data_IF_954044680480
#
_entry.id   IF_954044680480
#
_cell.length_a   1.000
_cell.length_b   1.000
_cell.length_c   1.000
_cell.angle_alpha   90.00
_cell.angle_beta   90.00
_cell.angle_gamma   90.00
#
_symmetry.space_group_name_H-M   'P 1'
#
loop_
_entity.id
_entity.type
_entity.pdbx_description
1 polymer ?
#
# COMPACT_ATOMS: atom_id res chain seq x y z
N UNK A 1 -28.15 0.32 13.65
CA UNK A 1 -26.79 0.54 13.55
C UNK A 1 -26.98 -0.86 12.19
N UNK A 2 -26.88 -0.52 11.12
CA UNK A 2 -26.87 -1.60 9.87
C UNK A 2 -25.61 -2.11 9.92
N UNK A 3 -26.09 -3.58 10.36
CA UNK A 3 -24.52 -4.58 10.50
C UNK A 3 -23.82 -4.28 8.86
N UNK A 4 -22.59 -4.20 8.84
CA UNK A 4 -21.46 -4.02 8.03
C UNK A 4 -20.84 -5.33 7.32
N UNK A 5 -21.37 -5.90 6.48
CA UNK A 5 -21.82 -6.97 5.55
C UNK A 5 -20.46 -7.24 5.02
N UNK A 6 -19.77 -8.27 4.71
CA UNK A 6 -18.95 -8.75 3.80
C UNK A 6 -18.94 -8.18 2.20
N UNK A 7 -19.82 -8.09 1.59
CA UNK A 7 -19.84 -7.32 0.56
C UNK A 7 -19.75 -5.75 0.39
N UNK A 8 -20.02 -5.60 1.46
CA UNK A 8 -20.09 -3.90 1.92
C UNK A 8 -18.47 -3.49 1.90
N UNK A 9 -17.93 -4.56 2.50
CA UNK A 9 -16.60 -4.53 2.82
C UNK A 9 -15.61 -4.33 1.62
N UNK A 10 -16.04 -5.73 1.01
CA UNK A 10 -15.39 -5.82 -0.52
C UNK A 10 -15.64 -4.71 -1.23
N UNK A 11 -16.94 -4.18 -1.48
CA UNK A 11 -17.08 -3.20 -2.22
C UNK A 11 -16.43 -1.77 -2.02
N UNK A 12 -16.25 -1.29 -0.85
CA UNK A 12 -15.34 -0.45 -0.42
C UNK A 12 -13.75 0.18 -0.90
N UNK A 13 -13.40 -1.39 -0.37
CA UNK A 13 -11.94 -1.37 -0.54
C UNK A 13 -11.67 -2.09 -1.91
N UNK A 14 -12.28 -2.34 -2.81
CA UNK A 14 -11.89 -2.77 -4.55
C UNK A 14 -11.52 -1.61 -4.88
N UNK A 15 -11.40 -0.15 -4.80
CA UNK A 15 -10.40 0.61 -5.11
C UNK A 15 -9.00 0.72 -4.49
N UNK A 16 -9.17 0.10 -3.99
CA UNK A 16 -7.53 0.04 -2.50
C UNK A 16 -6.91 -1.56 -3.45
N UNK A 17 -7.73 -2.16 -3.40
CA UNK A 17 -7.52 -3.43 -4.38
C UNK A 17 -6.81 -3.06 -5.48
N UNK A 18 -7.60 -2.14 -6.33
CA UNK A 18 -6.52 -1.81 -7.89
C UNK A 18 -5.50 -1.55 -8.36
N UNK A 19 -5.50 -0.28 -6.52
CA UNK A 19 -4.09 0.35 -6.84
C UNK A 19 -3.33 -0.33 -6.09
N UNK A 20 -3.39 -1.57 -5.33
CA UNK A 20 -2.57 -1.83 -5.26
C UNK A 20 -1.93 -2.95 -5.95
N UNK A 21 -2.85 -3.75 -6.99
CA UNK A 21 -2.49 -4.33 -8.12
C UNK A 21 -1.60 -3.67 -8.90
N UNK A 22 -2.09 -2.56 -8.88
CA UNK A 22 -1.51 -1.34 -9.73
C UNK A 22 0.30 -1.36 -9.35
N UNK A 23 0.46 -1.03 -8.03
CA UNK A 23 1.72 -0.78 -7.52
C UNK A 23 2.58 -2.12 -7.20
N UNK A 24 1.94 -3.59 -7.38
CA UNK A 24 2.85 -4.86 -7.74
C UNK A 24 3.55 -4.68 -9.04
N UNK A 25 2.58 -4.50 -9.75
CA UNK A 25 2.82 -4.09 -11.51
C UNK A 25 3.72 -3.46 -11.60
N UNK A 26 3.92 -2.21 -10.87
CA UNK A 26 4.80 -1.29 -11.30
C UNK A 26 6.30 -1.66 -10.34
N UNK A 27 6.22 -2.29 -9.46
CA UNK A 27 7.37 -3.23 -8.65
C UNK A 27 8.23 -4.26 -9.81
N UNK A 28 7.02 -5.31 -10.21
CA UNK A 28 7.86 -6.27 -11.11
C UNK A 28 8.51 -5.44 -12.63
N UNK A 29 7.84 -3.69 -12.92
CA UNK A 29 8.75 -3.05 -14.37
C UNK A 29 9.86 -2.17 -13.86
N UNK A 30 9.68 -1.99 -12.26
CA UNK A 30 11.01 -1.19 -11.91
C UNK A 30 12.21 -2.66 -11.42
N UNK A 31 11.80 -3.82 -11.01
CA UNK A 31 12.54 -4.38 -11.09
C UNK A 31 13.36 -5.33 -11.91
N UNK A 32 12.49 -5.28 -13.62
CA UNK A 32 13.32 -5.76 -14.59
C UNK A 32 14.04 -4.66 -15.39
N UNK A 33 13.42 -3.59 -14.80
CA UNK A 33 14.46 -2.16 -15.28
C UNK A 33 15.73 -1.84 -14.71
N UNK A 34 16.25 -2.53 -13.46
CA UNK A 34 16.49 -1.71 -12.45
C UNK A 34 18.21 -1.76 -13.25
N UNK A 35 18.68 -2.46 -14.25
CA UNK A 35 19.80 -2.48 -15.16
C UNK A 35 19.81 -2.07 -16.84
N UNK A 36 18.43 -1.41 -16.33
CA UNK A 36 18.70 -0.41 -17.99
C UNK A 36 19.37 0.46 -18.72
N UNK A 37 20.31 0.25 -19.87
CA UNK A 37 21.08 1.25 -20.15
C UNK A 37 20.35 2.02 -21.30
N UNK A 38 19.71 1.53 -21.51
CA UNK A 38 19.19 2.51 -22.69
C UNK A 38 18.44 3.10 -22.85
N UNK A 39 18.08 3.93 -23.24
CA UNK A 39 17.48 5.18 -23.22
C UNK A 39 15.96 5.12 -23.43
N UNK A 40 15.32 4.40 -24.21
CA UNK A 40 14.25 3.52 -23.77
C UNK A 40 14.04 2.69 -22.35
N UNK A 41 14.34 2.13 -21.71
CA UNK A 41 14.11 1.65 -20.72
C UNK A 41 14.45 2.25 -19.72
N UNK A 42 15.36 3.44 -19.62
CA UNK A 42 15.50 4.33 -18.86
C UNK A 42 14.45 5.24 -18.51
N UNK A 43 13.72 5.74 -19.96
CA UNK A 43 12.63 6.57 -19.45
C UNK A 43 11.17 5.63 -19.27
N UNK A 44 11.07 4.47 -19.71
CA UNK A 44 10.18 3.37 -19.15
C UNK A 44 10.37 3.20 -17.50
N UNK A 45 11.49 3.26 -16.41
CA UNK A 45 11.86 3.21 -15.43
C UNK A 45 11.54 4.37 -14.57
N UNK A 46 11.93 5.56 -15.06
CA UNK A 46 11.85 6.55 -14.35
C UNK A 46 10.23 7.30 -14.41
N UNK A 47 9.39 6.72 -15.75
CA UNK A 47 8.34 6.84 -15.73
C UNK A 47 7.51 5.65 -14.39
N UNK A 48 7.85 4.60 -14.79
CA UNK A 48 7.27 3.29 -13.68
C UNK A 48 7.75 3.81 -11.94
N UNK A 49 8.76 4.39 -11.79
CA UNK A 49 9.04 5.16 -10.65
C UNK A 49 8.23 6.30 -9.88
N UNK A 50 8.16 7.37 -11.08
CA UNK A 50 7.04 8.51 -10.90
C UNK A 50 5.65 7.89 -10.07
N UNK A 51 4.89 7.11 -10.99
CA UNK A 51 3.87 6.31 -10.88
C UNK A 51 3.79 5.69 -9.38
N UNK A 52 4.85 4.94 -9.01
CA UNK A 52 5.35 3.84 -8.24
C UNK A 52 5.35 5.16 -6.84
N UNK A 53 5.88 5.78 -7.08
CA UNK A 53 5.70 7.08 -5.79
C UNK A 53 4.47 7.62 -5.74
N UNK A 54 3.87 8.19 -6.58
CA UNK A 54 2.32 8.79 -6.31
C UNK A 54 1.26 7.37 -6.02
N UNK A 55 1.51 6.48 -5.93
CA UNK A 55 0.53 5.31 -5.39
C UNK A 55 0.44 4.96 -4.38
N UNK A 56 1.64 5.47 -3.67
CA UNK A 56 1.70 5.38 -1.45
C UNK A 56 1.22 6.00 -1.00
N UNK A 57 0.57 7.27 -1.86
CA UNK A 57 -0.22 8.35 -0.76
C UNK A 57 -1.94 8.13 -1.46
N UNK A 58 -2.26 8.06 -2.58
CA UNK A 58 -3.39 7.36 -3.13
C UNK A 58 -3.87 6.16 -2.69
N UNK A 59 -2.97 4.98 -2.11
CA UNK A 59 -3.75 4.18 -1.20
C UNK A 59 -4.50 4.40 -0.48
N UNK A 60 -3.13 5.13 0.49
CA UNK A 60 -4.04 6.00 1.71
C UNK A 60 -5.13 6.46 1.81
N UNK A 61 -5.14 7.22 0.89
CA UNK A 61 -6.18 8.19 0.71
C UNK A 61 -7.57 7.31 0.26
N UNK A 62 -7.44 6.62 -0.32
CA UNK A 62 -8.53 5.47 -0.64
C UNK A 62 -8.83 4.33 0.58
N UNK A 63 -8.13 3.83 1.32
CA UNK A 63 -8.22 3.19 2.49
C UNK A 63 -9.21 4.15 3.38
N UNK A 64 -8.73 5.02 3.61
CA UNK A 64 -8.85 6.21 4.78
C UNK A 64 -10.28 6.15 3.65
N UNK A 65 -10.53 6.36 3.11
CA UNK A 65 -12.23 6.53 2.04
C UNK A 65 -13.05 5.63 2.62
N UNK A 66 -12.42 3.99 2.04
CA UNK A 66 -13.17 2.54 2.36
C UNK A 66 -13.86 2.90 4.13
N UNK A 67 -12.52 2.97 5.17
CA UNK A 67 -13.06 3.07 6.33
C UNK A 67 -14.30 4.02 7.18
N UNK A 68 -14.08 5.33 6.29
CA UNK A 68 -15.12 6.23 6.37
C UNK A 68 -16.61 5.60 6.11
N UNK A 69 -16.44 4.84 4.80
CA UNK A 69 -17.68 4.44 4.07
C UNK A 69 -18.57 3.53 5.05
N UNK A 70 -17.87 2.67 5.70
CA UNK A 70 -17.56 1.38 6.84
C UNK A 70 -18.59 2.53 8.06
N UNK A 71 -17.62 3.13 8.54
CA UNK A 71 -18.12 3.83 10.14
C UNK A 71 -16.82 3.68 10.75
N UNK A 72 -15.65 3.39 10.44
CA UNK A 72 -14.29 2.97 11.04
C UNK A 72 -13.54 4.22 11.12
N UNK A 73 -13.96 5.31 12.07
CA UNK A 73 -13.81 6.24 11.75
C UNK A 73 -12.32 6.74 12.55
N UNK A 74 -12.26 5.29 13.42
CA UNK A 74 -10.62 5.93 14.29
C UNK A 74 -9.46 5.31 13.52
N UNK A 75 -9.83 4.29 12.14
CA UNK A 75 -8.53 4.09 11.66
C UNK A 75 -8.02 4.85 10.50
N UNK A 76 -9.60 5.74 9.94
CA UNK A 76 -9.77 6.40 9.09
C UNK A 76 -8.68 7.85 9.08
N UNK A 77 -8.59 8.39 10.53
CA UNK A 77 -8.46 9.35 11.18
C UNK A 77 -6.60 9.53 11.45
N UNK A 78 -6.20 7.71 11.81
CA UNK A 78 -5.00 7.90 11.87
C UNK A 78 -3.98 7.50 10.20
N UNK A 79 -4.98 7.32 9.52
CA UNK A 79 -4.71 7.70 8.00
C UNK A 79 -4.59 8.92 7.79
N UNK A 80 -5.47 9.72 7.89
CA UNK A 80 -5.61 11.21 7.15
C UNK A 80 -4.55 12.03 8.08
N UNK A 81 -4.04 11.45 9.96
CA UNK A 81 -2.83 12.20 10.87
C UNK A 81 -1.79 11.96 9.54
N UNK A 82 -1.22 10.53 9.51
CA UNK A 82 -0.26 10.40 8.65
C UNK A 82 -0.18 11.10 7.40
N UNK A 83 -0.99 11.01 6.56
CA UNK A 83 -0.98 11.92 5.59
C UNK A 83 -0.91 13.54 5.22
N UNK A 84 -0.93 13.92 7.09
CA UNK A 84 -0.84 15.27 7.23
C UNK A 84 0.76 15.26 7.73
N UNK A 85 1.62 14.81 8.02
CA UNK A 85 3.00 14.90 8.24
C UNK A 85 3.80 15.06 6.93
N UNK A 86 4.63 16.00 6.90
CA UNK A 86 5.35 16.73 5.33
C UNK A 86 6.16 15.32 4.70
N UNK A 87 6.47 14.82 4.18
CA UNK A 87 7.28 13.67 3.69
C UNK A 87 8.16 13.91 3.87
N UNK A 88 9.28 14.82 3.97
CA UNK A 88 10.67 14.93 4.53
C UNK A 88 10.69 14.84 6.26
N UNK A 89 9.45 15.31 6.81
CA UNK A 89 10.07 14.42 8.87
C UNK A 89 9.31 12.98 8.47
N UNK A 90 8.72 12.29 7.57
CA UNK A 90 8.41 11.37 7.50
C UNK A 90 9.20 10.13 7.27
N UNK A 91 10.45 11.11 6.28
CA UNK A 91 11.68 9.82 5.94
C UNK A 91 12.25 9.71 7.37
N UNK A 92 12.89 11.33 8.28
CA UNK A 92 13.26 11.63 9.18
C UNK A 92 13.10 10.59 10.33
N UNK A 93 11.44 10.76 10.27
CA UNK A 93 10.73 9.62 11.43
C UNK A 93 11.10 7.74 11.23
N UNK A 94 10.74 7.23 10.31
CA UNK A 94 11.18 6.20 9.76
C UNK A 94 12.80 5.55 9.98
N UNK A 95 13.88 6.98 9.76
CA UNK A 95 14.63 6.37 10.03
C UNK A 95 15.41 6.21 11.61
N UNK A 96 14.89 7.57 11.91
CA UNK A 96 14.71 7.09 13.49
C UNK A 96 14.23 6.13 14.41
N UNK A 97 13.25 5.76 13.95
CA UNK A 97 12.34 4.53 14.15
C UNK A 97 11.55 3.61 13.26
N UNK A 98 12.54 2.65 12.54
CA UNK A 98 12.21 1.48 11.81
C UNK A 98 11.04 1.01 12.06
N UNK A 99 9.94 0.80 11.25
CA UNK A 99 8.94 -0.29 11.71
C UNK A 99 9.24 -1.30 11.84
N UNK A 100 8.92 -1.72 12.97
CA UNK A 100 8.87 -3.39 13.83
C UNK A 100 8.24 -4.58 12.88
N UNK A 101 8.15 -5.68 12.61
CA UNK A 101 10.00 -5.66 13.19
C UNK A 101 11.06 -5.32 11.63
N UNK A 102 12.12 -5.07 11.92
CA UNK A 102 13.15 -4.61 10.89
C UNK A 102 13.49 -5.37 9.78
N UNK A 103 13.46 -6.33 10.18
CA UNK A 103 13.16 -7.79 9.02
C UNK A 103 12.08 -7.81 8.75
N UNK A 104 11.15 -8.12 8.13
CA UNK A 104 10.51 -9.22 7.59
C UNK A 104 10.81 -10.19 8.47
N UNK A 105 9.93 -10.86 9.38
CA UNK A 105 10.48 -12.10 9.68
C UNK A 105 10.19 -13.09 8.69
N UNK A 106 11.75 -14.20 8.42
CA UNK A 106 11.18 -14.99 7.41
C UNK A 106 10.05 -15.94 7.85
N UNK A 107 8.71 -15.66 7.49
CA UNK A 107 7.27 -16.19 7.45
C UNK A 107 7.38 -17.07 6.65
N UNK A 108 7.95 -17.98 6.69
CA UNK A 108 7.47 -19.69 6.01
C UNK A 108 5.98 -19.40 6.12
N UNK A 109 4.73 -18.67 5.40
CA UNK A 109 3.45 -18.82 5.52
C UNK A 109 3.42 -20.25 5.36
N UNK A 110 3.65 -20.90 5.66
CA UNK A 110 4.00 -22.35 5.42
C UNK A 110 1.60 -22.37 5.40
N UNK A 111 1.14 -23.00 4.46
CA UNK A 111 -0.44 -23.17 4.52
C UNK A 111 -0.92 -23.34 5.58
N UNK A 112 -1.54 -22.82 6.82
CA UNK A 112 -2.08 -23.20 7.69
C UNK A 112 -3.38 -23.86 7.15
N UNK A 113 -2.67 -25.58 7.64
CA UNK A 113 -3.52 -26.23 7.03
C UNK A 113 -5.40 -26.72 7.94
N UNK A 114 -5.92 -26.63 6.94
CA UNK A 114 -7.24 -26.19 6.71
C UNK A 114 -7.95 -26.54 8.53
N UNK A 115 -8.82 -25.98 8.70
CA UNK A 115 -9.43 -26.33 9.49
C UNK A 115 -10.83 -27.02 8.90
N UNK A 116 -10.56 -28.21 8.64
CA UNK A 116 -11.78 -28.92 8.13
C UNK A 116 -11.39 -30.12 9.15
N UNK A 117 -12.29 -30.13 10.87
CA UNK A 117 -12.58 -31.22 11.54
C UNK A 117 -13.10 -30.45 12.76
#
# INVERSE_FOLDING_TARGET
MDEVTDGRIAAAFRPVLELTEECERLGAVLERLEDAADPAGIAEREAAGERFASLNEEICRSTAAALKSLGLWQGAAMIDAGLAIPNEVWEDLVVRYPPFPPAVPDLELRPRRSWRA
#
